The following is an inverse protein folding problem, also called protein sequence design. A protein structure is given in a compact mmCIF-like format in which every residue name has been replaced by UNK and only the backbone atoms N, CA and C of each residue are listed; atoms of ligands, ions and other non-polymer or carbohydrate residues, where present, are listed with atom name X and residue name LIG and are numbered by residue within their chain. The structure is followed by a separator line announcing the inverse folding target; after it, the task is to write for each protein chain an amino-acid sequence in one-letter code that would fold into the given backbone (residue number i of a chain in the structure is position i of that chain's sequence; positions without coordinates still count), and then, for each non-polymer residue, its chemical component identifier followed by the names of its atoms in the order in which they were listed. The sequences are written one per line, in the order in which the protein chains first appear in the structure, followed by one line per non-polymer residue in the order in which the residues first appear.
data_IF_741774130371
#
_entry.id   IF_741774130371
#
_cell.length_a   1.000
_cell.length_b   1.000
_cell.length_c   1.000
_cell.angle_alpha   90.00
_cell.angle_beta   90.00
_cell.angle_gamma   90.00
#
_symmetry.space_group_name_H-M   'P 1'
#
loop_
_entity.id
_entity.type
_entity.pdbx_description
1 polymer ?
#
# COMPACT_ATOMS: atom_id res chain seq x y z
N UNK A 1 16.38 115.87 -40.78
CA UNK A 1 15.42 115.36 -40.26
C UNK A 1 15.24 114.03 -40.24
N UNK A 2 16.14 113.04 -39.18
CA UNK A 2 16.49 111.67 -38.97
C UNK A 2 15.93 111.37 -37.89
N UNK A 3 14.32 110.70 -38.43
CA UNK A 3 13.37 110.10 -37.90
C UNK A 3 14.12 108.36 -36.78
N UNK A 4 13.11 108.88 -35.26
CA UNK A 4 13.58 108.55 -34.59
C UNK A 4 13.35 106.87 -34.35
N UNK A 5 12.52 106.38 -35.28
CA UNK A 5 12.54 105.15 -34.88
C UNK A 5 13.29 103.86 -35.19
N UNK A 6 14.25 103.63 -36.35
CA UNK A 6 15.62 103.01 -36.80
C UNK A 6 16.19 101.81 -35.58
N UNK A 7 16.44 102.98 -34.84
CA UNK A 7 17.63 103.03 -33.46
C UNK A 7 16.57 101.83 -32.56
N UNK A 8 15.62 101.87 -32.51
CA UNK A 8 14.52 100.78 -31.24
C UNK A 8 14.30 99.63 -32.23
N UNK A 9 14.77 99.78 -33.91
CA UNK A 9 14.14 98.60 -34.09
C UNK A 9 15.54 97.70 -34.40
N UNK A 10 16.81 98.29 -34.56
CA UNK A 10 18.26 97.63 -34.59
C UNK A 10 18.52 97.13 -33.18
N UNK A 11 18.07 97.77 -31.81
CA UNK A 11 18.06 96.75 -30.31
C UNK A 11 17.09 95.46 -30.40
N UNK A 12 15.89 95.86 -31.13
CA UNK A 12 14.74 94.98 -31.12
C UNK A 12 15.33 93.63 -31.71
N UNK A 13 15.98 93.77 -32.75
CA UNK A 13 16.71 93.28 -33.62
C UNK A 13 17.60 91.84 -33.11
N UNK A 14 19.02 92.96 -32.22
CA UNK A 14 19.81 91.95 -31.31
C UNK A 14 19.53 91.31 -30.37
N UNK A 15 18.23 91.46 -29.14
CA UNK A 15 17.57 90.99 -28.07
C UNK A 15 16.89 90.27 -29.14
N UNK A 16 16.26 90.00 -29.96
CA UNK A 16 15.15 88.59 -30.73
C UNK A 16 16.90 87.79 -30.70
N UNK A 17 18.37 87.91 -31.31
CA UNK A 17 18.82 87.41 -31.62
C UNK A 17 19.47 86.45 -30.24
N UNK A 18 19.69 87.64 -29.29
CA UNK A 18 20.00 86.86 -28.03
C UNK A 18 19.04 86.07 -27.55
N UNK A 19 17.86 85.95 -27.54
CA UNK A 19 16.75 85.46 -26.79
C UNK A 19 16.82 83.82 -27.98
N UNK A 20 17.28 84.10 -29.06
CA UNK A 20 17.04 82.63 -29.92
C UNK A 20 18.16 82.03 -29.81
N UNK A 21 19.32 82.44 -29.57
CA UNK A 21 20.62 81.94 -29.16
C UNK A 21 20.39 81.20 -27.56
N UNK A 22 19.82 82.29 -26.80
CA UNK A 22 19.60 81.65 -25.48
C UNK A 22 18.58 79.98 -25.33
N UNK A 23 17.38 80.47 -26.53
CA UNK A 23 16.28 79.23 -26.45
C UNK A 23 17.60 78.32 -27.04
N UNK A 24 17.91 78.64 -28.16
CA UNK A 24 18.51 77.23 -28.94
C UNK A 24 19.49 76.69 -27.85
N UNK A 25 20.21 77.03 -27.19
CA UNK A 25 21.19 76.19 -25.81
C UNK A 25 20.76 75.59 -24.95
N UNK A 26 19.39 76.43 -24.65
CA UNK A 26 18.24 75.41 -23.49
C UNK A 26 17.97 74.61 -24.09
N UNK A 27 17.93 74.40 -25.79
CA UNK A 27 16.90 73.65 -26.09
C UNK A 27 18.51 72.09 -26.03
N UNK A 28 19.68 72.19 -26.68
CA UNK A 28 20.13 71.75 -26.47
C UNK A 28 20.53 71.31 -25.05
N UNK A 29 20.96 71.22 -24.15
CA UNK A 29 20.85 71.28 -22.97
C UNK A 29 19.82 70.51 -22.33
N UNK A 30 18.57 70.71 -23.39
CA UNK A 30 17.24 69.74 -22.60
C UNK A 30 17.46 68.20 -23.53
N UNK A 31 17.88 68.66 -24.67
CA UNK A 31 17.88 67.45 -25.16
C UNK A 31 19.04 66.90 -24.98
N UNK A 32 20.27 67.26 -24.14
CA UNK A 32 21.42 65.87 -23.72
C UNK A 32 21.16 65.74 -22.59
N UNK A 33 20.24 66.64 -21.85
CA UNK A 33 20.21 66.02 -20.52
C UNK A 33 18.98 64.48 -20.28
N UNK A 34 18.08 64.39 -21.79
CA UNK A 34 17.37 63.88 -21.76
C UNK A 34 17.76 62.71 -22.45
N UNK A 35 19.03 62.91 -23.21
CA UNK A 35 19.90 61.64 -23.92
C UNK A 35 20.28 60.86 -22.69
N UNK A 36 21.12 61.80 -21.69
CA UNK A 36 21.45 61.37 -20.68
C UNK A 36 20.57 60.03 -19.74
N UNK A 37 19.76 60.70 -19.65
CA UNK A 37 18.55 60.26 -18.37
C UNK A 37 18.03 58.31 -19.52
N UNK A 38 17.32 59.00 -20.69
CA UNK A 38 17.41 57.74 -21.62
C UNK A 38 18.58 56.45 -21.59
N UNK A 39 19.78 57.16 -21.92
CA UNK A 39 20.88 56.15 -21.54
C UNK A 39 21.18 55.83 -20.78
N UNK A 40 21.15 56.31 -18.73
CA UNK A 40 20.91 55.86 -18.02
C UNK A 40 19.89 54.67 -17.69
N UNK A 41 18.38 54.81 -17.94
CA UNK A 41 17.32 53.87 -17.68
C UNK A 41 17.64 52.68 -18.59
N UNK A 42 18.29 53.06 -19.92
CA UNK A 42 19.06 51.47 -20.22
C UNK A 42 19.71 50.89 -19.37
N UNK A 43 20.72 51.39 -19.26
CA UNK A 43 21.76 50.49 -18.28
C UNK A 43 21.31 50.38 -17.44
N UNK A 44 20.62 50.73 -16.75
CA UNK A 44 19.74 50.15 -15.79
C UNK A 44 18.33 49.08 -15.90
N UNK A 45 18.11 49.11 -17.21
CA UNK A 45 17.39 47.73 -17.15
C UNK A 45 17.64 46.54 -17.54
N UNK A 46 19.52 47.19 -18.85
CA UNK A 46 20.17 45.77 -19.27
C UNK A 46 20.71 45.12 -18.19
N UNK A 47 21.17 45.72 -16.54
CA UNK A 47 21.67 45.25 -15.62
C UNK A 47 20.37 44.09 -14.84
N UNK A 48 19.11 44.56 -14.60
CA UNK A 48 18.57 44.02 -14.14
C UNK A 48 17.82 43.08 -14.98
N UNK A 49 17.52 43.10 -16.61
CA UNK A 49 17.80 41.55 -17.23
C UNK A 49 18.87 40.52 -17.40
N UNK A 50 19.94 41.16 -16.97
CA UNK A 50 21.26 40.50 -16.80
C UNK A 50 21.14 39.53 -15.66
N UNK A 51 21.07 40.47 -14.57
CA UNK A 51 20.56 39.50 -12.83
C UNK A 51 19.11 38.98 -12.87
N UNK A 52 18.32 38.93 -13.81
CA UNK A 52 17.46 38.40 -13.74
C UNK A 52 17.11 36.86 -15.02
N UNK A 53 18.48 36.93 -15.66
CA UNK A 53 18.48 35.87 -16.45
C UNK A 53 19.20 34.74 -15.69
N UNK A 54 20.79 35.46 -15.16
CA UNK A 54 21.36 34.70 -13.90
C UNK A 54 20.26 34.30 -12.86
N UNK A 55 19.99 34.94 -12.54
CA UNK A 55 18.38 33.98 -11.53
C UNK A 55 17.66 33.09 -11.76
N UNK A 56 17.20 33.15 -13.07
CA UNK A 56 16.27 31.94 -13.75
C UNK A 56 17.28 30.80 -14.02
N UNK A 57 18.44 30.90 -14.71
CA UNK A 57 19.31 30.11 -14.93
C UNK A 57 19.63 29.01 -13.71
N UNK A 58 20.09 29.79 -12.52
CA UNK A 58 20.11 29.09 -11.05
C UNK A 58 19.01 28.04 -10.80
N UNK A 59 18.19 28.83 -10.73
CA UNK A 59 16.75 28.69 -10.56
C UNK A 59 16.44 27.32 -11.65
N UNK A 60 16.72 27.12 -12.68
CA UNK A 60 16.22 26.41 -13.63
C UNK A 60 17.35 25.03 -13.61
N UNK A 61 18.97 25.61 -12.68
CA UNK A 61 20.02 24.52 -12.78
C UNK A 61 19.30 23.71 -11.52
N UNK A 62 19.28 23.89 -10.24
CA UNK A 62 18.30 23.60 -9.42
C UNK A 62 17.11 22.79 -9.57
N UNK A 63 16.09 23.40 -9.77
CA UNK A 63 15.26 22.27 -10.40
C UNK A 63 15.60 21.22 -11.62
N UNK A 64 16.47 21.23 -12.17
CA UNK A 64 16.53 19.58 -12.95
C UNK A 64 17.69 18.94 -11.79
N UNK A 65 18.53 19.36 -10.70
CA UNK A 65 19.00 18.66 -10.00
C UNK A 65 17.94 18.35 -9.48
N UNK A 66 16.96 18.45 -8.86
CA UNK A 66 15.74 18.12 -7.97
C UNK A 66 14.85 17.02 -8.47
N UNK A 67 14.88 17.55 -9.93
CA UNK A 67 14.23 16.50 -10.58
C UNK A 67 14.77 15.44 -11.31
N UNK A 68 16.17 15.37 -11.39
CA UNK A 68 16.91 14.24 -11.55
C UNK A 68 17.56 13.39 -10.49
N UNK A 69 17.28 13.65 -8.95
CA UNK A 69 17.17 13.37 -7.68
C UNK A 69 16.42 12.86 -7.38
N UNK A 70 14.88 12.82 -7.93
CA UNK A 70 13.75 12.84 -7.47
C UNK A 70 13.40 11.35 -8.14
N UNK A 71 13.61 11.53 -9.72
CA UNK A 71 13.87 10.54 -11.17
C UNK A 71 14.66 9.12 -10.05
N UNK A 72 15.57 9.35 -10.17
CA UNK A 72 17.02 8.37 -9.20
C UNK A 72 16.19 7.66 -8.68
N UNK A 73 15.32 8.55 -7.41
CA UNK A 73 14.62 7.65 -6.57
C UNK A 73 14.17 6.96 -6.57
N UNK A 74 13.14 7.86 -7.65
CA UNK A 74 12.08 7.09 -8.16
C UNK A 74 11.99 5.62 -8.79
N UNK A 75 13.50 5.61 -9.44
CA UNK A 75 13.89 4.47 -10.03
C UNK A 75 14.25 3.20 -9.25
N UNK A 76 14.99 3.93 -8.18
CA UNK A 76 15.86 3.18 -7.01
C UNK A 76 14.53 1.99 -5.89
N UNK A 77 13.47 3.36 -5.94
CA UNK A 77 12.07 2.57 -5.16
C UNK A 77 11.43 1.68 -5.85
N UNK A 78 10.92 2.21 -7.37
CA UNK A 78 10.41 1.15 -8.32
C UNK A 78 11.60 -0.26 -8.59
N UNK A 79 12.83 -0.27 -8.63
CA UNK A 79 13.45 -1.52 -8.43
C UNK A 79 13.16 -2.47 -6.70
N UNK A 80 13.46 -1.57 -5.67
CA UNK A 80 13.03 -2.04 -4.47
C UNK A 80 11.75 -2.72 -4.54
N UNK A 81 10.86 -2.45 -5.29
CA UNK A 81 9.57 -2.67 -5.22
C UNK A 81 8.71 -3.96 -6.04
N UNK A 82 9.65 -4.19 -7.51
CA UNK A 82 9.86 -5.31 -8.05
C UNK A 82 11.10 -5.94 -7.42
N UNK A 83 11.67 -5.87 -6.57
CA UNK A 83 12.12 -6.70 -5.85
C UNK A 83 11.28 -8.04 -4.89
N UNK A 84 10.73 -6.79 -3.67
CA UNK A 84 9.82 -7.32 -2.88
C UNK A 84 8.74 -8.32 -3.42
N UNK A 85 8.10 -7.42 -4.78
CA UNK A 85 7.73 -8.50 -5.63
C UNK A 85 8.14 -9.80 -5.68
N UNK A 86 9.17 -9.96 -6.69
CA UNK A 86 9.47 -11.23 -6.44
C UNK A 86 9.64 -11.91 -5.33
N UNK A 87 10.11 -11.53 -4.42
CA UNK A 87 10.21 -12.10 -2.89
C UNK A 87 9.13 -12.90 -3.02
N UNK A 88 8.05 -11.81 -2.40
CA UNK A 88 6.35 -12.18 -2.71
C UNK A 88 5.67 -13.44 -3.18
N UNK A 89 6.27 -13.27 -4.60
CA UNK A 89 5.81 -14.16 -5.39
C UNK A 89 6.54 -16.02 -4.94
N UNK A 90 7.73 -15.14 -4.38
CA UNK A 90 8.80 -16.65 -4.63
C UNK A 90 7.79 -17.45 -3.02
N UNK A 91 7.33 -16.95 -2.25
CA UNK A 91 6.73 -17.69 -1.40
C UNK A 91 5.34 -17.70 -1.69
N UNK A 92 4.71 -17.61 -2.32
CA UNK A 92 3.28 -18.01 -3.02
C UNK A 92 3.24 -19.37 -3.60
N UNK A 93 4.54 -19.57 -4.18
CA UNK A 93 5.12 -20.80 -5.45
C UNK A 93 5.91 -21.77 -4.06
N UNK A 94 6.41 -21.33 -3.38
CA UNK A 94 7.84 -21.92 -2.48
C UNK A 94 7.30 -22.53 -1.11
N UNK A 95 6.55 -23.42 -0.67
CA UNK A 95 5.79 -24.16 0.51
C UNK A 95 5.23 -25.65 -0.06
N UNK A 96 6.19 -26.31 -0.85
CA UNK A 96 5.99 -27.48 -1.32
C UNK A 96 6.88 -28.37 -2.06
N UNK A 97 7.99 -27.53 -1.92
CA UNK A 97 9.56 -28.78 -2.36
C UNK A 97 9.75 -29.91 -1.33
N UNK A 98 8.79 -30.94 -1.24
CA UNK A 98 9.12 -32.16 -0.30
C UNK A 98 7.97 -32.95 -0.90
N UNK A 99 8.47 -33.60 -2.31
CA UNK A 99 8.12 -34.68 -2.72
C UNK A 99 6.70 -35.13 -2.84
N UNK A 100 6.11 -34.90 -3.94
CA UNK A 100 5.07 -35.41 -4.91
C UNK A 100 4.26 -35.03 -5.80
N UNK A 101 4.53 -35.22 -7.25
CA UNK A 101 4.29 -34.87 -8.17
C UNK A 101 2.36 -35.59 -8.37
N UNK A 102 2.00 -33.82 -8.29
CA UNK A 102 0.09 -34.12 -7.90
C UNK A 102 -0.16 -32.58 -8.92
N UNK A 103 -1.66 -32.79 -9.39
CA UNK A 103 -2.12 -31.36 -10.28
C UNK A 103 -2.99 -30.65 -9.01
N UNK A 104 -2.83 -29.57 -9.38
CA UNK A 104 -3.40 -28.45 -7.50
C UNK A 104 -4.86 -29.10 -7.27
N UNK A 105 -5.52 -29.91 -7.70
CA UNK A 105 -6.58 -30.48 -7.58
C UNK A 105 -6.27 -31.82 -6.37
N UNK A 106 -5.51 -32.56 -6.92
CA UNK A 106 -4.71 -33.80 -6.13
C UNK A 106 -4.17 -33.51 -4.74
N UNK A 107 -3.39 -31.93 -4.56
CA UNK A 107 -3.03 -31.65 -3.28
C UNK A 107 -4.41 -31.08 -2.94
N UNK A 108 -5.07 -30.33 -2.90
CA UNK A 108 -6.11 -29.92 -2.28
C UNK A 108 -7.09 -30.95 -1.78
N UNK A 109 -7.35 -32.31 -2.01
CA UNK A 109 -7.83 -33.54 -2.03
C UNK A 109 -6.74 -34.26 -0.83
N UNK A 110 -5.73 -34.69 -0.91
CA UNK A 110 -4.72 -34.64 -0.07
C UNK A 110 -4.34 -33.93 1.19
N UNK A 111 -4.22 -32.41 1.44
CA UNK A 111 -5.00 -31.55 2.49
C UNK A 111 -6.30 -31.77 2.91
N UNK A 112 -7.26 -31.93 1.83
CA UNK A 112 -8.55 -32.58 2.98
C UNK A 112 -8.73 -34.00 3.67
N UNK A 113 -7.89 -34.82 3.00
CA UNK A 113 -7.47 -36.26 3.51
C UNK A 113 -7.05 -36.32 4.83
N UNK A 114 -6.05 -35.11 4.96
CA UNK A 114 -5.06 -35.22 5.89
C UNK A 114 -5.96 -34.07 6.96
N UNK A 115 -6.70 -33.71 6.60
CA UNK A 115 -7.62 -32.39 7.81
C UNK A 115 -8.65 -33.92 8.86
N UNK A 116 -9.26 -34.46 7.64
CA UNK A 116 -9.80 -35.73 8.19
C UNK A 116 -9.41 -36.64 9.12
N UNK A 117 -8.13 -36.89 8.96
CA UNK A 117 -7.45 -37.70 9.58
C UNK A 117 -7.12 -37.49 11.21
N UNK A 118 -6.70 -36.20 10.97
CA UNK A 118 -6.61 -35.23 12.41
C UNK A 118 -7.80 -34.81 13.38
N UNK A 119 -8.47 -34.67 13.01
CA UNK A 119 -10.13 -34.76 13.33
C UNK A 119 -10.68 -36.03 13.86
N UNK A 120 -10.37 -36.82 13.30
CA UNK A 120 -10.16 -38.49 13.97
C UNK A 120 -9.47 -38.16 15.18
N UNK A 121 -8.34 -38.24 14.80
CA UNK A 121 -7.51 -38.74 16.28
C UNK A 121 -7.75 -37.69 17.15
N UNK A 122 -8.05 -36.56 16.84
CA UNK A 122 -8.48 -35.10 17.85
C UNK A 122 -9.39 -34.94 17.86
N UNK A 123 -10.12 -35.33 18.91
CA UNK A 123 -11.88 -35.32 19.13
C UNK A 123 -12.28 -33.59 19.25
N UNK A 124 -10.98 -33.03 20.10
CA UNK A 124 -11.77 -31.29 20.09
C UNK A 124 -10.82 -30.92 19.48
N UNK A 125 -11.02 -29.94 18.34
CA UNK A 125 -9.89 -29.21 17.65
C UNK A 125 -9.74 -27.82 17.28
N UNK A 126 -9.21 -27.09 17.92
CA UNK A 126 -9.04 -26.04 17.64
C UNK A 126 -8.40 -25.08 16.31
N UNK A 127 -9.79 -24.14 15.82
CA UNK A 127 -9.05 -23.65 14.61
C UNK A 127 -8.22 -23.24 14.14
N UNK A 128 -7.78 -22.35 15.31
CA UNK A 128 -6.22 -22.04 15.51
C UNK A 128 -4.92 -22.81 15.28
N UNK A 129 -4.75 -23.99 15.89
CA UNK A 129 -3.77 -25.10 16.00
C UNK A 129 -3.58 -25.81 14.84
N UNK A 130 -5.47 -26.05 13.95
CA UNK A 130 -5.38 -26.84 12.42
C UNK A 130 -4.60 -25.60 11.34
N UNK A 131 -4.99 -24.36 11.82
CA UNK A 131 -4.16 -23.00 11.08
C UNK A 131 -3.07 -23.37 11.14
N UNK A 132 -2.07 -23.40 12.02
CA UNK A 132 -0.85 -23.55 12.07
C UNK A 132 -0.13 -25.10 11.41
N UNK A 133 -1.07 -26.00 11.68
CA UNK A 133 -0.62 -27.66 11.51
C UNK A 133 -0.18 -27.99 9.73
N UNK A 134 -1.30 -27.12 9.20
CA UNK A 134 -1.91 -26.94 7.90
C UNK A 134 -1.36 -25.96 7.17
N UNK A 135 -1.02 -25.18 8.04
CA UNK A 135 -0.38 -23.58 6.82
C UNK A 135 -1.94 -22.85 6.39
N UNK A 136 -2.58 -22.68 6.87
CA UNK A 136 -3.98 -21.77 6.50
C UNK A 136 -4.62 -20.97 7.21
N UNK A 137 -5.22 -20.28 6.90
CA UNK A 137 -6.27 -19.20 7.63
C UNK A 137 -7.29 -19.94 8.18
N UNK A 138 -7.55 -19.56 9.82
CA UNK A 138 -8.87 -19.99 10.40
C UNK A 138 -9.89 -20.21 9.62
N UNK A 139 -10.57 -18.97 9.26
CA UNK A 139 -11.45 -18.89 8.28
C UNK A 139 -11.54 -20.16 7.19
N UNK A 140 -10.21 -20.20 6.50
CA UNK A 140 -10.75 -21.22 5.61
C UNK A 140 -10.23 -22.84 5.86
N UNK A 141 -9.73 -23.07 7.30
CA UNK A 141 -10.33 -24.48 8.40
C UNK A 141 -12.08 -24.52 8.41
N UNK A 142 -12.22 -23.70 8.91
CA UNK A 142 -13.88 -23.40 9.01
C UNK A 142 -14.52 -24.20 8.15
N UNK A 143 -14.00 -23.37 7.09
CA UNK A 143 -15.05 -23.47 5.54
C UNK A 143 -14.69 -25.65 5.11
N UNK A 144 -13.57 -25.73 4.95
CA UNK A 144 -13.14 -27.26 4.90
C UNK A 144 -14.09 -27.82 5.54
N UNK A 145 -14.07 -27.48 6.96
CA UNK A 145 -14.85 -28.54 8.40
C UNK A 145 -16.35 -28.67 7.83
N UNK A 146 -16.83 -27.09 7.23
CA UNK A 146 -18.34 -27.16 6.95
C UNK A 146 -18.33 -28.31 5.53
N UNK A 147 -17.44 -27.54 4.84
CA UNK A 147 -17.70 -28.62 3.22
C UNK A 147 -17.74 -30.19 3.80
N UNK A 148 -17.09 -30.66 4.58
CA UNK A 148 -16.77 -32.12 4.83
C UNK A 148 -18.25 -32.20 5.60
N UNK A 149 -18.73 -31.56 6.58
CA UNK A 149 -20.04 -31.88 6.89
C UNK A 149 -21.60 -31.70 5.91
N UNK A 150 -21.11 -31.06 5.39
CA UNK A 150 -22.07 -31.09 3.82
C UNK A 150 -22.22 -32.56 3.52
N UNK A 151 -20.95 -32.53 3.06
CA UNK A 151 -20.66 -34.11 2.77
C UNK A 151 -20.87 -35.15 3.32
N UNK A 152 -20.97 -34.96 5.00
CA UNK A 152 -21.79 -36.50 5.47
C UNK A 152 -20.48 -36.85 6.03
N UNK A 153 -19.18 -36.39 5.87
CA UNK A 153 -17.73 -37.48 6.05
C UNK A 153 -17.21 -36.96 7.36
N UNK A 154 -17.50 -35.95 8.14
CA UNK A 154 -17.44 -35.59 9.64
C UNK A 154 -18.89 -35.03 10.35
N UNK A 155 -18.91 -35.41 11.13
CA UNK A 155 -20.36 -35.30 12.31
C UNK A 155 -19.37 -34.06 13.38
N UNK A 156 -19.99 -33.58 13.56
CA UNK A 156 -19.57 -32.80 15.01
C UNK A 156 -20.45 -31.28 15.25
N UNK A 157 -20.33 -30.74 16.56
CA UNK A 157 -20.89 -29.47 16.44
C UNK A 157 -19.43 -28.47 16.85
N UNK A 158 -19.92 -26.99 16.27
CA UNK A 158 -18.94 -26.06 16.45
C UNK A 158 -19.27 -25.21 17.74
N UNK A 159 -18.35 -25.01 18.18
CA UNK A 159 -18.78 -24.10 19.54
C UNK A 159 -18.63 -22.81 18.91
N UNK A 160 -19.12 -21.87 19.70
CA UNK A 160 -19.15 -19.73 19.66
C UNK A 160 -17.63 -19.60 19.85
N UNK A 161 -16.78 -20.79 20.71
CA UNK A 161 -15.47 -20.13 21.38
C UNK A 161 -14.17 -20.53 19.70
N UNK A 162 -15.09 -21.12 18.77
CA UNK A 162 -13.86 -21.30 17.72
C UNK A 162 -13.46 -22.88 18.08
N UNK A 163 -13.75 -23.54 18.40
CA UNK A 163 -13.56 -25.26 18.67
C UNK A 163 -14.40 -26.06 17.78
N UNK A 164 -14.33 -26.84 17.65
CA UNK A 164 -14.78 -27.89 16.35
C UNK A 164 -14.59 -28.87 17.40
N UNK A 165 -16.02 -30.12 18.18
CA UNK A 165 -15.84 -31.20 18.49
C UNK A 165 -16.64 -32.28 17.32
N UNK A 166 -15.78 -33.25 17.11
CA UNK A 166 -16.61 -34.45 16.55
C UNK A 166 -17.33 -35.28 17.23
N UNK A 167 -17.99 -35.75 16.62
CA UNK A 167 -19.13 -37.06 17.91
C UNK A 167 -19.57 -38.08 16.11
N UNK A 168 -18.53 -39.53 17.09
CA UNK A 168 -18.45 -40.43 16.19
C UNK A 168 -20.13 -41.00 16.35
N UNK A 169 -20.64 -41.84 15.05
CA UNK A 169 -21.88 -42.07 15.21
C UNK A 169 -22.22 -43.46 16.13
N UNK A 170 -20.96 -44.00 16.54
CA UNK A 170 -20.89 -45.10 17.52
C UNK A 170 -21.47 -44.13 18.99
N UNK A 171 -20.67 -43.36 18.99
CA UNK A 171 -21.08 -42.86 20.82
C UNK A 171 -22.43 -41.96 20.72
N UNK A 172 -22.88 -41.75 19.20
CA UNK A 172 -24.76 -40.84 19.54
C UNK A 172 -25.09 -42.22 19.72
N UNK A 173 -25.05 -43.75 18.80
CA UNK A 173 -25.94 -44.87 19.48
C UNK A 173 -25.73 -45.01 21.04
N UNK A 174 -24.46 -45.01 21.54
CA UNK A 174 -24.19 -45.86 23.02
C UNK A 174 -25.04 -44.60 24.16
N UNK A 175 -24.98 -43.20 23.70
CA UNK A 175 -25.96 -42.47 24.21
C UNK A 175 -27.25 -42.50 24.13
N UNK A 176 -27.89 -42.94 22.55
CA UNK A 176 -29.24 -43.17 22.45
C UNK A 176 -30.09 -44.46 23.56
N UNK A 177 -28.91 -45.64 23.28
CA UNK A 177 -28.82 -46.40 24.06
C UNK A 177 -28.90 -46.65 25.40
N UNK A 178 -28.13 -45.42 25.79
CA UNK A 178 -28.21 -44.89 27.05
C UNK A 178 -29.64 -43.96 27.58
N UNK A 179 -30.03 -43.25 27.14
CA UNK A 179 -31.33 -42.52 27.28
C UNK A 179 -32.45 -43.89 27.31
N UNK A 180 -32.51 -44.71 26.31
CA UNK A 180 -33.69 -45.33 26.22
C UNK A 180 -33.47 -46.29 27.44
N UNK A 181 -32.34 -46.65 27.92
CA UNK A 181 -31.89 -48.03 29.24
C UNK A 181 -33.17 -47.12 29.93
N UNK A 182 -32.50 -46.02 30.24
CA UNK A 182 -32.30 -45.16 32.01
C UNK A 182 -34.17 -44.64 32.09
N UNK A 183 -34.55 -43.82 30.77
CA UNK A 183 -36.08 -43.38 30.22
C UNK A 183 -35.58 -42.42 31.37
N UNK A 184 -36.31 -41.64 32.12
CA UNK A 184 -35.72 -40.39 32.62
C UNK A 184 -34.27 -40.23 32.99
N UNK A 185 -33.93 -38.99 32.78
CA UNK A 185 -32.02 -38.53 33.02
C UNK A 185 -32.59 -37.33 33.37
N UNK A 186 -31.72 -37.20 34.38
CA UNK A 186 -31.22 -35.63 34.82
C UNK A 186 -30.21 -34.84 33.57
N UNK A 187 -29.84 -33.45 33.20
CA UNK A 187 -29.06 -32.71 32.35
C UNK A 187 -27.73 -33.18 32.93
N UNK A 188 -27.88 -33.10 33.98
CA UNK A 188 -25.91 -33.68 34.74
C UNK A 188 -25.92 -35.07 34.72
N UNK A 189 -26.66 -36.14 34.79
CA UNK A 189 -26.15 -37.51 34.32
C UNK A 189 -26.08 -37.44 33.08
N UNK A 190 -26.65 -37.30 31.70
CA UNK A 190 -26.36 -37.01 30.53
C UNK A 190 -25.38 -36.27 30.16
N UNK A 191 -24.98 -35.06 30.61
CA UNK A 191 -23.30 -34.37 30.66
C UNK A 191 -22.40 -34.89 30.98
N UNK A 192 -22.56 -35.75 32.04
CA UNK A 192 -21.55 -36.50 32.50
C UNK A 192 -20.70 -37.75 31.65
N UNK A 193 -22.26 -38.15 31.56
CA UNK A 193 -21.81 -39.99 30.59
C UNK A 193 -21.53 -39.37 29.08
N UNK A 194 -22.03 -38.28 28.32
CA UNK A 194 -21.27 -37.37 27.07
C UNK A 194 -19.95 -37.24 27.46
N UNK A 195 -19.72 -36.50 28.08
CA UNK A 195 -18.34 -35.99 28.93
C UNK A 195 -17.45 -37.62 28.45
N UNK A 196 -17.80 -38.66 29.65
CA UNK A 196 -16.59 -39.38 29.40
C UNK A 196 -16.54 -40.05 28.08
N UNK A 197 -17.85 -40.31 27.37
CA UNK A 197 -17.79 -41.12 26.00
C UNK A 197 -16.64 -40.43 25.09
N UNK A 198 -16.84 -38.68 24.92
CA UNK A 198 -15.66 -37.87 24.29
C UNK A 198 -14.60 -38.17 25.17
N UNK A 199 -14.07 -38.12 26.02
CA UNK A 199 -13.07 -38.56 26.71
C UNK A 199 -12.18 -39.83 26.53
N UNK A 200 -13.18 -40.89 26.75
CA UNK A 200 -12.78 -42.47 26.85
C UNK A 200 -11.84 -42.73 25.68
N UNK A 201 -12.18 -42.34 24.60
CA UNK A 201 -11.57 -42.77 23.02
C UNK A 201 -10.09 -41.87 22.26
N UNK A 202 -9.51 -41.19 23.01
CA UNK A 202 -8.12 -40.93 22.84
C UNK A 202 -7.41 -42.20 23.13
N UNK A 203 -6.91 -43.27 23.32
CA UNK A 203 -6.02 -44.07 23.41
C UNK A 203 -6.18 -45.32 21.94
N UNK A 204 -6.68 -45.38 21.56
CA UNK A 204 -6.52 -46.67 20.73
C UNK A 204 -6.39 -46.27 19.53
N UNK A 205 -5.27 -46.49 18.82
CA UNK A 205 -5.16 -47.12 17.55
C UNK A 205 -3.58 -46.57 16.97
N UNK A 206 -2.50 -47.21 17.34
CA UNK A 206 -1.37 -47.46 17.17
C UNK A 206 -1.16 -48.69 16.83
N UNK A 207 -1.41 -49.81 16.50
CA UNK A 207 -1.02 -51.31 16.80
C UNK A 207 -1.05 -51.94 15.29
N UNK A 208 -0.65 -51.57 14.15
CA UNK A 208 -0.18 -51.90 13.00
C UNK A 208 0.36 -53.72 13.19
N UNK A 209 0.36 -54.97 14.06
CA UNK A 209 1.37 -55.35 13.70
C UNK A 209 1.85 -55.34 12.54
N UNK A 210 3.09 -55.41 11.92
CA UNK A 210 3.94 -56.25 10.87
C UNK A 210 4.56 -57.41 11.09
N UNK A 211 4.31 -58.29 11.41
CA UNK A 211 4.55 -60.11 11.80
C UNK A 211 4.34 -60.96 10.85
N UNK A 212 4.68 -61.02 9.79
CA UNK A 212 4.51 -61.58 8.77
C UNK A 212 6.03 -62.87 8.06
N UNK A 213 5.76 -63.99 8.54
CA UNK A 213 7.46 -65.15 8.30
C UNK A 213 7.97 -64.66 7.26
#
# INVERSE_FOLDING_TARGET
SRCPGRRGDDRRALAKEEKKRQKAELKRFAAAQREEKRRRAEARQDKVREREAARQEVEDAERAELEAKKAQLEAAASAELDGWKRDMVVDAEGEGAVGASGSPRARSEERTRSVVAYVRREKVVSFDSMAQDFNMSPREAMRIIQELQTQGTLSGVFDDRGKFITVDDKELEALADYVNKRGRLTLEDFTARANDLISARCEEEDGTQGDSP
#
